data_IF_046768719586
#
_entry.id   IF_046768719586
#
_cell.length_a   1.000
_cell.length_b   1.000
_cell.length_c   1.000
_cell.angle_alpha   90.00
_cell.angle_beta   90.00
_cell.angle_gamma   90.00
#
_symmetry.space_group_name_H-M   'P 1'
#
loop_
_entity.id
_entity.type
_entity.pdbx_description
1 polymer ?
#
# COMPACT_ATOMS: atom_id res chain seq x y z
N UNK A 1 -5.54 -4.64 -8.23
CA UNK A 1 -6.52 -4.38 -9.17
C UNK A 1 -6.35 -3.14 -9.91
N UNK A 2 -6.99 -2.01 -9.61
CA UNK A 2 -7.20 -0.40 -10.12
C UNK A 2 -6.01 -0.49 -10.88
N UNK A 3 -4.75 -0.08 -10.41
CA UNK A 3 -3.42 0.22 -11.24
C UNK A 3 -3.59 -0.32 -12.38
N UNK A 4 -3.83 -2.10 -12.75
CA UNK A 4 -3.74 -2.83 -13.28
C UNK A 4 -5.12 -2.48 -14.57
N UNK A 5 -6.01 -2.09 -13.75
CA UNK A 5 -6.91 -1.85 -14.78
C UNK A 5 -7.09 -0.65 -15.07
N UNK A 6 -6.62 0.23 -14.73
CA UNK A 6 -6.33 1.66 -15.44
C UNK A 6 -5.40 1.75 -16.44
N UNK A 7 -4.12 0.57 -16.29
CA UNK A 7 -2.89 0.64 -17.59
C UNK A 7 -3.99 0.05 -19.11
N UNK A 8 -4.61 -0.80 -18.55
CA UNK A 8 -5.65 -1.42 -19.85
C UNK A 8 -6.34 -0.48 -20.62
N UNK A 9 -6.99 0.30 -19.30
CA UNK A 9 -8.00 1.14 -20.58
C UNK A 9 -7.24 2.43 -20.79
N UNK A 10 -6.18 2.68 -20.08
CA UNK A 10 -5.31 3.51 -21.30
C UNK A 10 -4.92 3.17 -22.16
N UNK A 11 -4.48 2.19 -22.74
CA UNK A 11 -3.56 1.48 -23.56
C UNK A 11 -4.66 1.40 -24.83
N UNK A 12 -5.75 0.41 -24.33
CA UNK A 12 -6.63 -0.08 -25.38
C UNK A 12 -7.86 0.65 -25.75
N UNK A 13 -8.71 1.07 -24.39
CA UNK A 13 -9.84 1.84 -24.55
C UNK A 13 -10.14 3.14 -24.47
N UNK A 14 -8.99 3.88 -24.18
CA UNK A 14 -9.03 5.33 -23.87
C UNK A 14 -8.41 6.60 -25.35
N UNK A 15 -8.49 7.37 -25.35
CA UNK A 15 -8.41 8.77 -26.13
C UNK A 15 -6.85 8.96 -25.72
N UNK A 16 -6.17 8.93 -26.28
CA UNK A 16 -4.12 9.51 -26.18
C UNK A 16 -3.97 10.23 -25.08
N UNK A 17 -5.02 11.44 -25.12
CA UNK A 17 -5.50 12.74 -24.61
C UNK A 17 -5.92 12.40 -23.26
N UNK A 18 -6.44 11.53 -22.77
CA UNK A 18 -7.00 11.20 -21.75
C UNK A 18 -6.26 10.87 -20.73
N UNK A 19 -6.06 11.95 -19.34
CA UNK A 19 -5.10 11.57 -18.63
C UNK A 19 -5.95 10.59 -17.29
N UNK A 20 -6.98 10.80 -17.06
CA UNK A 20 -7.99 10.53 -15.73
C UNK A 20 -9.11 9.42 -16.11
N UNK A 21 -9.03 8.44 -15.39
CA UNK A 21 -9.97 7.48 -15.22
C UNK A 21 -10.89 7.38 -13.74
N UNK A 22 -12.01 7.24 -13.69
CA UNK A 22 -12.42 7.22 -12.27
C UNK A 22 -13.54 6.08 -12.60
N UNK A 23 -12.77 5.22 -10.75
CA UNK A 23 -13.38 3.84 -10.90
C UNK A 23 -14.98 4.19 -9.81
N UNK A 24 -15.99 3.01 -10.35
CA UNK A 24 -17.15 3.26 -9.01
C UNK A 24 -16.58 2.19 -8.46
N UNK A 25 -16.65 2.22 -6.61
CA UNK A 25 -15.80 0.55 -6.12
C UNK A 25 -17.53 1.00 -4.60
N UNK A 26 -17.26 0.32 -3.61
CA UNK A 26 -18.49 -0.06 -3.15
C UNK A 26 -17.42 1.06 -1.74
N UNK A 27 -16.76 1.25 -1.76
CA UNK A 27 -16.44 2.40 -0.67
C UNK A 27 -16.17 3.96 -1.53
N UNK A 28 -16.75 3.93 -2.39
CA UNK A 28 -16.57 5.01 -3.28
C UNK A 28 -15.78 5.59 -4.71
N UNK A 29 -15.57 6.31 -4.97
CA UNK A 29 -14.83 6.70 -6.34
C UNK A 29 -13.16 6.81 -6.14
N UNK A 30 -12.60 5.73 -6.67
CA UNK A 30 -11.35 5.81 -7.44
C UNK A 30 -10.77 5.97 -8.38
N UNK A 31 -9.72 7.19 -8.48
CA UNK A 31 -9.32 7.74 -9.41
C UNK A 31 -8.24 7.73 -9.48
N UNK A 32 -7.66 7.26 -10.90
CA UNK A 32 -6.36 7.03 -11.47
C UNK A 32 -5.79 8.08 -12.58
N UNK A 33 -4.97 8.41 -12.41
CA UNK A 33 -4.13 9.55 -13.32
C UNK A 33 -3.09 8.99 -14.01
N UNK A 34 -2.84 8.94 -15.14
CA UNK A 34 -1.21 9.18 -16.24
C UNK A 34 -0.64 10.03 -16.35
N UNK A 35 0.32 10.26 -15.70
CA UNK A 35 1.49 10.57 -15.71
C UNK A 35 3.01 9.76 -16.55
N UNK A 36 2.92 10.14 -18.21
CA UNK A 36 3.61 9.49 -18.41
C UNK A 36 3.60 7.78 -18.60
N UNK A 37 5.07 7.40 -18.26
CA UNK A 37 4.46 5.44 -17.98
C UNK A 37 3.93 5.22 -16.56
N UNK A 38 3.81 5.97 -16.20
CA UNK A 38 3.01 6.15 -14.52
C UNK A 38 1.59 6.13 -14.23
N UNK A 39 1.49 5.50 -13.72
CA UNK A 39 0.01 5.19 -12.84
C UNK A 39 0.18 5.99 -11.65
N UNK A 40 -0.93 6.84 -11.41
CA UNK A 40 -1.48 7.24 -9.91
C UNK A 40 -2.27 6.83 -9.52
N UNK A 41 -2.58 6.53 -8.18
CA UNK A 41 -4.14 6.73 -7.42
C UNK A 41 -4.33 7.41 -6.50
N UNK A 42 -5.45 7.88 -6.83
CA UNK A 42 -5.88 9.41 -5.68
C UNK A 42 -6.42 8.67 -5.02
N UNK A 43 -5.91 8.79 -3.40
CA UNK A 43 -6.60 8.07 -2.34
C UNK A 43 -7.06 9.24 -1.38
N UNK A 44 -7.85 9.46 -0.68
CA UNK A 44 -7.84 9.89 0.99
C UNK A 44 -6.74 9.91 1.81
N UNK A 45 -5.95 10.30 1.90
CA UNK A 45 -4.80 10.65 3.47
C UNK A 45 -6.20 9.65 4.29
N UNK A 46 -5.28 8.92 5.09
CA UNK A 46 -5.37 8.06 5.99
C UNK A 46 -4.80 8.23 7.68
N UNK A 47 -4.88 9.59 8.46
CA UNK A 47 -4.36 9.69 9.54
C UNK A 47 -3.45 8.82 10.20
N UNK A 48 -2.84 8.74 10.77
CA UNK A 48 -2.09 7.60 11.79
C UNK A 48 -2.16 8.49 13.05
N UNK A 49 -3.13 7.53 13.98
CA UNK A 49 -3.17 7.78 15.47
C UNK A 49 -2.90 6.72 16.62
N UNK A 50 -1.79 7.32 17.23
CA UNK A 50 -0.67 6.69 18.15
C UNK A 50 -1.48 6.40 19.00
N UNK A 51 -0.84 4.77 19.45
CA UNK A 51 -1.54 3.87 20.26
C UNK A 51 -0.31 3.25 20.82
N UNK A 52 -1.15 2.73 22.38
CA UNK A 52 0.14 1.99 23.09
C UNK A 52 0.17 0.64 22.72
N UNK A 53 1.55 0.28 22.86
CA UNK A 53 2.05 -0.67 22.07
C UNK A 53 1.70 -2.24 23.26
N UNK A 54 0.83 -2.71 22.76
CA UNK A 54 0.20 -3.90 24.04
C UNK A 54 0.75 -5.05 23.44
N UNK A 55 1.28 -6.52 24.35
CA UNK A 55 1.07 -7.44 24.39
C UNK A 55 0.78 -8.14 22.60
N UNK A 56 -0.39 -8.14 22.39
CA UNK A 56 -0.89 -8.89 21.38
C UNK A 56 0.36 -8.22 20.03
N UNK A 57 0.06 -7.27 20.03
CA UNK A 57 1.40 -6.34 18.87
C UNK A 57 2.52 -6.73 18.89
N UNK A 58 3.04 -6.38 20.37
CA UNK A 58 4.20 -7.32 20.48
C UNK A 58 4.58 -8.55 20.15
N UNK A 59 3.70 -9.68 20.28
CA UNK A 59 3.81 -11.25 19.86
C UNK A 59 3.73 -11.32 18.75
N UNK A 60 2.89 -10.10 17.77
CA UNK A 60 2.42 -9.83 16.30
C UNK A 60 3.49 -9.86 15.42
N UNK A 61 4.23 -8.72 16.29
CA UNK A 61 5.81 -8.18 15.27
C UNK A 61 7.11 -9.08 15.23
N UNK A 62 6.79 -9.00 16.92
CA UNK A 62 8.11 -10.08 17.47
C UNK A 62 9.67 -9.72 16.99
N UNK A 63 9.62 -8.02 17.41
CA UNK A 63 10.61 -7.42 16.84
C UNK A 63 10.45 -5.67 18.16
N UNK A 64 11.74 -5.34 18.04
CA UNK A 64 11.78 -3.99 19.09
C UNK A 64 10.51 -3.23 18.01
N UNK A 65 9.56 -2.29 19.01
CA UNK A 65 8.63 -1.57 18.31
C UNK A 65 9.05 -0.18 18.61
N UNK A 66 9.48 0.60 18.34
CA UNK A 66 9.51 2.18 18.35
C UNK A 66 7.68 2.53 18.64
N UNK A 67 7.23 2.97 17.63
CA UNK A 67 6.02 3.34 17.96
C UNK A 67 5.22 2.91 17.17
N UNK A 68 3.98 2.96 17.68
CA UNK A 68 2.82 2.06 17.11
C UNK A 68 1.34 3.10 16.74
N UNK A 69 0.67 3.46 15.65
CA UNK A 69 -0.56 3.94 15.28
C UNK A 69 -1.25 3.20 14.72
N UNK A 70 -2.69 3.03 14.64
CA UNK A 70 -4.26 3.01 13.80
C UNK A 70 -4.46 3.75 12.97
N UNK A 71 -4.77 3.37 11.87
CA UNK A 71 -5.62 3.99 10.89
C UNK A 71 -6.70 3.66 10.49
N UNK A 72 -7.66 3.76 9.74
CA UNK A 72 -8.93 3.12 9.41
C UNK A 72 -8.72 1.73 9.40
N UNK A 73 -8.14 0.89 8.70
CA UNK A 73 -8.40 -0.24 8.62
C UNK A 73 -7.09 -1.10 9.48
N UNK A 74 -6.00 -0.71 9.28
CA UNK A 74 -4.54 -1.30 10.11
C UNK A 74 -3.79 -0.54 11.05
N UNK A 75 -3.09 -1.43 11.64
CA UNK A 75 -2.41 -1.03 12.67
C UNK A 75 -1.00 -0.72 11.42
N UNK A 76 -0.12 0.26 12.29
CA UNK A 76 1.03 0.74 11.91
C UNK A 76 2.51 0.81 12.74
N UNK A 77 3.23 -0.35 12.88
CA UNK A 77 3.99 -0.53 13.41
C UNK A 77 5.43 -0.06 12.79
N UNK A 78 6.22 0.93 13.56
CA UNK A 78 7.47 1.75 13.20
C UNK A 78 8.65 0.44 14.17
N UNK A 79 9.73 0.41 12.81
CA UNK A 79 10.71 -0.23 13.78
C UNK A 79 11.95 0.68 13.10
N UNK A 80 13.24 0.26 13.84
CA UNK A 80 14.53 0.78 14.28
C UNK A 80 14.81 1.51 12.85
N UNK A 81 15.07 0.59 11.57
CA UNK A 81 16.08 0.18 10.69
C UNK A 81 15.22 -0.61 9.01
N UNK A 82 15.72 -0.46 8.30
CA UNK A 82 15.42 -1.41 7.00
C UNK A 82 15.70 -2.40 7.30
N UNK A 83 16.72 -3.03 7.99
CA UNK A 83 17.20 -4.45 7.96
C UNK A 83 16.35 -4.78 9.27
N UNK A 84 15.77 -4.78 9.98
CA UNK A 84 14.67 -4.85 10.57
C UNK A 84 13.23 -5.15 10.22
N UNK A 85 12.77 -4.33 8.98
CA UNK A 85 11.85 -4.95 8.10
C UNK A 85 12.23 -5.83 7.26
N UNK A 86 13.25 -5.78 6.59
CA UNK A 86 13.49 -6.85 6.03
C UNK A 86 13.62 -8.26 6.16
N UNK A 87 14.30 -8.43 8.06
CA UNK A 87 14.57 -9.70 8.49
C UNK A 87 12.99 -10.11 9.18
N UNK A 88 12.39 -9.41 9.54
CA UNK A 88 11.42 -10.06 10.48
C UNK A 88 10.52 -10.77 10.62
N UNK A 89 9.95 -12.14 11.48
CA UNK A 89 9.25 -12.93 11.27
C UNK A 89 7.75 -12.46 12.19
N UNK A 90 7.30 -12.28 11.30
CA UNK A 90 5.78 -11.96 11.89
C UNK A 90 4.94 -13.05 12.29
N UNK A 91 4.00 -12.84 13.38
CA UNK A 91 3.27 -13.84 13.67
C UNK A 91 1.96 -13.79 13.40
N UNK A 92 1.42 -14.82 11.84
CA UNK A 92 0.34 -14.05 11.60
C UNK A 92 -0.52 -14.71 12.41
N UNK A 93 -0.78 -15.75 13.33
CA UNK A 93 -2.28 -16.03 13.94
C UNK A 93 -2.29 -14.67 15.02
N UNK A 94 -1.57 -13.64 15.80
CA UNK A 94 -1.48 -12.63 16.42
C UNK A 94 -1.90 -11.70 15.63
N UNK A 95 -1.16 -11.67 14.97
CA UNK A 95 -2.04 -10.90 13.55
C UNK A 95 -3.44 -10.40 13.22
N UNK A 96 -3.87 -11.88 13.06
CA UNK A 96 -5.31 -12.60 13.02
C UNK A 96 -6.40 -12.08 14.16
N UNK A 97 -5.62 -11.84 15.10
CA UNK A 97 -6.26 -11.54 16.61
C UNK A 97 -6.41 -10.05 16.56
N UNK A 98 -5.44 -8.99 15.97
CA UNK A 98 -6.01 -7.80 16.08
C UNK A 98 -6.99 -7.12 15.68
N UNK A 99 -7.68 -6.08 16.28
CA UNK A 99 -9.02 -5.26 15.84
C UNK A 99 -8.43 -4.74 14.81
N UNK A 100 -7.85 -4.78 13.19
CA UNK A 100 -8.11 -4.34 12.15
C UNK A 100 -7.60 -5.05 10.97
N UNK A 101 -8.12 -4.56 9.68
CA UNK A 101 -7.43 -5.55 8.79
C UNK A 101 -6.59 -6.16 8.93
N UNK A 102 -5.67 -5.62 8.76
CA UNK A 102 -3.48 -6.37 8.84
C UNK A 102 -2.93 -5.31 9.88
N UNK A 103 -1.66 -5.43 9.42
CA UNK A 103 -0.44 -5.18 10.38
C UNK A 103 0.57 -4.83 9.66
N UNK A 104 1.11 -3.26 9.16
CA UNK A 104 2.01 -2.56 8.35
C UNK A 104 3.07 -2.54 9.34
N UNK A 105 4.27 -2.66 9.14
CA UNK A 105 5.64 -2.65 9.65
C UNK A 105 6.50 -1.76 8.55
N UNK A 106 6.98 -0.23 8.98
CA UNK A 106 7.88 0.39 8.55
C UNK A 106 9.15 0.91 9.04
N UNK A 107 10.15 1.11 8.54
CA UNK A 107 11.37 1.79 8.71
C UNK A 107 11.37 2.84 7.98
N UNK A 108 12.55 3.82 8.69
CA UNK A 108 13.29 4.80 7.42
C UNK A 108 14.25 3.61 6.10
N UNK A 109 14.58 4.09 5.16
CA UNK A 109 14.77 3.33 4.33
C UNK A 109 16.27 3.81 4.25
N UNK A 110 17.05 3.03 3.49
CA UNK A 110 18.60 3.26 3.07
C UNK A 110 18.66 4.03 2.35
N UNK A 111 17.95 3.37 0.69
CA UNK A 111 17.72 4.49 -0.32
C UNK A 111 16.64 4.58 -0.76
N UNK A 112 15.78 4.47 0.40
CA UNK A 112 14.38 5.11 -0.25
C UNK A 112 14.26 5.84 1.15
N UNK A 113 13.06 6.37 1.03
CA UNK A 113 13.26 7.40 2.23
C UNK A 113 12.21 6.46 2.83
N UNK A 114 11.00 5.64 2.94
CA UNK A 114 11.04 4.54 3.64
C UNK A 114 10.55 2.76 2.88
N UNK A 115 10.59 2.36 4.04
CA UNK A 115 10.22 0.72 3.71
C UNK A 115 9.16 0.32 4.47
N UNK A 116 8.41 -0.71 3.70
CA UNK A 116 7.61 -1.37 4.43
C UNK A 116 7.34 -3.03 4.14
N UNK A 117 6.74 -3.64 5.02
CA UNK A 117 5.62 -5.15 4.78
C UNK A 117 4.35 -5.17 4.85
N UNK A 118 3.26 -5.63 4.65
CA UNK A 118 2.49 -5.43 4.85
C UNK A 118 1.71 -7.17 5.11
N UNK A 119 0.97 -7.41 6.12
CA UNK A 119 0.43 -8.95 5.99
C UNK A 119 -1.04 -8.19 6.59
N UNK A 120 -2.05 -9.54 5.72
CA UNK A 120 -3.40 -9.44 6.00
C UNK A 120 -4.31 -10.92 6.04
N UNK A 121 -3.41 -11.42 7.04
CA UNK A 121 -4.15 -13.26 7.47
C UNK A 121 -5.57 -13.35 7.32
N UNK A 122 -6.17 -12.47 7.84
CA UNK A 122 -7.81 -12.18 7.90
C UNK A 122 -8.53 -12.38 6.42
N UNK A 123 -7.84 -11.80 5.77
CA UNK A 123 -8.03 -12.50 4.38
C UNK A 123 -7.43 -13.41 3.31
N UNK A 124 -6.64 -14.21 4.26
CA UNK A 124 -6.21 -15.35 3.59
C UNK A 124 -4.76 -14.92 2.54
N UNK A 125 -4.61 -13.71 2.84
CA UNK A 125 -2.84 -13.02 2.17
C UNK A 125 -2.13 -13.31 3.46
N UNK A 126 -1.23 -14.11 3.84
CA UNK A 126 -0.26 -13.91 4.97
C UNK A 126 0.79 -12.41 4.57
N UNK A 127 1.37 -12.58 3.17
CA UNK A 127 2.03 -11.02 2.96
C UNK A 127 1.54 -10.80 1.61
N UNK A 128 1.18 -9.21 1.71
CA UNK A 128 0.79 -8.83 0.36
C UNK A 128 1.66 -7.95 -0.78
N UNK A 129 2.14 -8.12 -2.14
CA UNK A 129 3.25 -7.89 -2.71
C UNK A 129 3.54 -6.70 -2.43
N UNK A 130 2.74 -6.14 -2.78
CA UNK A 130 2.40 -4.15 -2.72
C UNK A 130 1.19 -3.93 -2.80
N UNK A 131 0.92 -3.32 -1.43
CA UNK A 131 0.23 -2.61 -1.12
C UNK A 131 -0.64 -1.03 -0.99
N UNK A 132 -1.33 -1.17 -2.33
CA UNK A 132 -1.71 0.60 -2.52
C UNK A 132 -2.05 1.37 -0.97
N UNK A 133 -3.35 0.39 -0.75
CA UNK A 133 -4.12 0.95 0.48
C UNK A 133 -3.34 1.19 1.89
N UNK A 134 -2.37 0.20 1.85
CA UNK A 134 -1.32 0.54 3.01
C UNK A 134 -0.78 2.01 3.57
N UNK A 135 -0.71 2.73 1.98
CA UNK A 135 0.52 3.54 1.76
C UNK A 135 -0.28 5.12 2.04
N UNK A 136 -2.07 4.84 2.03
CA UNK A 136 -2.95 6.03 2.55
C UNK A 136 -2.39 6.37 4.20
N UNK A 137 -1.74 5.53 4.90
CA UNK A 137 -1.35 5.68 6.10
C UNK A 137 0.00 5.82 6.55
N UNK A 138 0.69 5.34 5.53
CA UNK A 138 2.81 5.47 5.72
C UNK A 138 2.81 6.84 4.98
N UNK A 139 2.57 7.39 4.27
CA UNK A 139 2.75 8.74 3.46
C UNK A 139 2.55 9.92 4.20
N UNK A 140 0.65 10.19 5.18
CA UNK A 140 1.01 11.44 5.84
C UNK A 140 2.10 10.75 6.84
N UNK A 141 2.25 9.54 7.80
CA UNK A 141 3.30 9.84 8.67
C UNK A 141 4.73 9.94 8.14
N UNK A 142 4.84 9.05 7.19
CA UNK A 142 6.37 9.63 6.82
C UNK A 142 6.72 10.99 6.12
N UNK A 143 5.61 11.34 5.63
CA UNK A 143 5.92 12.97 5.13
C UNK A 143 5.68 14.00 6.16
N UNK A 144 5.28 13.77 7.52
CA UNK A 144 5.47 14.18 8.38
C UNK A 144 6.77 14.19 9.04
N UNK A 145 6.98 13.18 9.58
CA UNK A 145 8.37 12.68 9.88
C UNK A 145 9.97 13.55 9.04
N UNK A 146 9.76 13.30 8.04
CA UNK A 146 10.60 13.54 6.85
C UNK A 146 10.67 15.19 6.27
N UNK A 147 9.37 15.96 6.79
CA UNK A 147 9.06 16.98 6.58
C UNK A 147 9.36 17.34 5.21
N UNK A 148 8.78 16.56 4.16
CA UNK A 148 8.43 16.72 2.58
C UNK A 148 7.27 15.67 2.23
N UNK A 149 6.82 16.16 1.05
CA UNK A 149 5.60 15.52 0.93
C UNK A 149 5.74 15.07 -0.65
N UNK A 150 7.04 14.80 -1.03
CA UNK A 150 7.55 13.40 -2.10
C UNK A 150 8.37 12.96 -1.65
N UNK A 151 7.60 11.54 -1.88
CA UNK A 151 8.45 10.65 -1.26
C UNK A 151 8.51 8.97 -2.25
N UNK A 152 9.92 8.25 -1.91
CA UNK A 152 10.13 7.53 -2.95
C UNK A 152 10.10 6.38 -1.43
N UNK A 153 9.07 4.80 -1.80
CA UNK A 153 9.06 3.93 -0.79
C UNK A 153 9.01 2.44 -1.58
N UNK A 154 9.41 1.89 -0.83
CA UNK A 154 10.00 0.38 -1.56
C UNK A 154 9.27 -0.81 -0.30
N UNK A 155 8.17 -1.71 -0.78
CA UNK A 155 7.06 -2.26 -0.02
C UNK A 155 8.47 -3.75 -0.27
N UNK A 156 9.25 -4.24 0.77
CA UNK A 156 10.29 -5.48 1.46
C UNK A 156 9.65 -6.77 1.03
N UNK A 157 8.61 -7.03 0.45
CA UNK A 157 8.25 -8.48 0.57
C UNK A 157 9.07 -9.25 -0.83
N UNK A 158 8.41 -10.45 -0.36
CA UNK A 158 9.54 -11.52 -1.26
C UNK A 158 9.57 -10.88 -3.16
N UNK A 159 8.37 -10.36 -3.35
CA UNK A 159 8.47 -10.05 -4.86
C UNK A 159 8.83 -8.37 -4.82
N UNK A 160 8.65 -7.82 -3.89
CA UNK A 160 8.95 -6.14 -4.19
C UNK A 160 8.27 -5.19 -4.32
N UNK A 161 8.48 -4.33 -4.48
CA UNK A 161 8.06 -3.28 -5.25
C UNK A 161 8.15 -1.81 -4.84
N UNK A 162 8.73 -0.91 -6.17
CA UNK A 162 9.24 0.74 -5.41
C UNK A 162 7.76 1.35 -5.51
N UNK A 163 7.42 1.88 -5.24
CA UNK A 163 6.27 3.12 -4.89
C UNK A 163 6.56 4.56 -4.90
N UNK A 164 6.00 5.50 -5.97
CA UNK A 164 6.21 7.07 -5.96
C UNK A 164 4.95 7.73 -5.12
N UNK A 165 5.49 8.20 -4.14
CA UNK A 165 4.25 8.91 -2.99
C UNK A 165 4.32 10.50 -3.07
N UNK A 166 3.16 10.85 -3.11
CA UNK A 166 2.78 12.33 -3.01
C UNK A 166 1.67 12.66 -1.99
N UNK A 167 1.99 13.77 -0.42
CA UNK A 167 1.09 14.15 -0.32
C UNK A 167 0.32 15.58 -0.81
N UNK A 168 -0.84 15.69 -1.03
CA UNK A 168 -1.57 17.00 -1.41
C UNK A 168 -2.54 17.09 -0.91
N UNK A 169 -2.22 17.90 1.16
CA UNK A 169 -3.51 18.18 1.47
C UNK A 169 -4.19 17.17 2.23
N UNK A 170 -5.64 16.68 2.49
CA UNK A 170 -5.73 15.70 2.28
C UNK A 170 -5.60 14.53 1.37
N UNK A 171 -5.52 14.22 0.50
CA UNK A 171 -4.92 13.55 -0.40
C UNK A 171 -3.45 12.66 -0.58
N UNK A 172 -3.44 11.65 -1.14
CA UNK A 172 -2.41 10.71 -1.17
C UNK A 172 -2.62 10.22 -2.89
N UNK A 173 -1.42 10.73 -3.57
CA UNK A 173 -1.51 10.02 -4.70
C UNK A 173 0.34 8.58 -4.91
N UNK A 174 -0.70 7.72 -4.79
CA UNK A 174 0.75 6.95 -5.03
C UNK A 174 0.97 5.83 -6.60
N UNK A 175 1.85 6.12 -6.92
CA UNK A 175 2.10 6.02 -8.21
C UNK A 175 3.49 5.08 -8.61
N UNK A 176 2.75 4.13 -9.56
CA UNK A 176 3.93 2.91 -9.58
C UNK A 176 3.79 2.59 -11.03
N UNK A 177 4.31 1.62 -11.71
CA UNK A 177 4.72 1.31 -13.49
C UNK A 177 3.66 0.12 -12.91
N UNK A 178 3.37 -0.24 -14.30
CA UNK A 178 2.77 -2.18 -14.43
C UNK A 178 3.15 -2.41 -15.90
N UNK A 179 3.33 -3.64 -15.83
CA UNK A 179 3.67 -4.73 -17.12
C UNK A 179 2.62 -5.59 -17.25
N UNK A 180 2.24 -5.59 -18.39
CA UNK A 180 1.86 -6.33 -19.17
C UNK A 180 2.31 -8.01 -19.34
N UNK A 181 1.41 -8.82 -18.77
CA UNK A 181 2.24 -10.20 -18.84
C UNK A 181 1.16 -11.48 -19.34
N UNK A 182 0.33 -11.45 -19.84
CA UNK A 182 -0.30 -11.85 -20.53
C UNK A 182 -1.63 -11.74 -21.15
N UNK A 183 -2.29 -11.51 -22.64
CA UNK A 183 -2.93 -11.77 -22.99
C UNK A 183 -3.57 -12.67 -23.22
N UNK A 184 -4.79 -12.85 -23.31
CA UNK A 184 -5.74 -14.02 -24.19
C UNK A 184 -7.60 -14.29 -24.37
N UNK A 185 -7.71 -14.59 -24.72
CA UNK A 185 -9.54 -15.21 -25.04
C UNK A 185 -9.71 -16.09 -24.10
N UNK A 186 -11.25 -15.67 -23.65
CA UNK A 186 -12.02 -16.78 -22.56
C UNK A 186 -13.13 -16.82 -23.36
N UNK A 187 -13.02 -18.41 -24.17
CA UNK A 187 -14.73 -18.65 -24.72
C UNK A 187 -15.65 -18.85 -23.39
N UNK A 188 -16.97 -18.41 -23.33
CA UNK A 188 -18.10 -18.42 -22.49
C UNK A 188 -19.35 -18.67 -23.37
N UNK A 189 -19.09 -20.53 -22.94
CA UNK A 189 -20.15 -20.88 -23.20
C UNK A 189 -21.23 -20.19 -23.11
N UNK A 190 -22.36 -19.45 -24.30
CA UNK A 190 -23.60 -18.53 -23.84
C UNK A 190 -24.56 -20.10 -23.54
N UNK A 191 -24.74 -20.36 -22.09
CA UNK A 191 -25.90 -21.20 -22.10
C UNK A 191 -26.43 -20.77 -21.16
N UNK A 192 -27.67 -20.38 -21.56
CA UNK A 192 -28.97 -19.32 -21.45
C UNK A 192 -28.57 -18.15 -20.42
#
# INVERSE_FOLDING_TARGET
ATLASARVLFDEYMDKDQKEITFSAQRGLLKTIKKSEQIFLDFPADEPIEQDINNVIRESVGANIQQLFKGRDDYLAILDNEASIRNISVNMSKVSELDARGLIVSAQGDEYDFVSRCFYPKSKIDEDPVTGSAHTLLIPYWADILKKNNLKAYQCSERGGALICELKGDRVFIGGYTARYLDGNIYLNSKD
#
